data_IF_378489639072
#
_entry.id   IF_378489639072
#
_cell.length_a   1.000
_cell.length_b   1.000
_cell.length_c   1.000
_cell.angle_alpha   90.00
_cell.angle_beta   90.00
_cell.angle_gamma   90.00
#
_symmetry.space_group_name_H-M   'P 1'
#
loop_
_entity.id
_entity.type
_entity.pdbx_description
1 polymer ?
#
# COMPACT_ATOMS: atom_id res chain seq x y z
N UNK A 1 6.46 -22.42 4.63
CA UNK A 1 8.37 -22.44 3.26
C UNK A 1 7.54 -20.82 2.89
N UNK A 2 6.27 -20.82 1.86
CA UNK A 2 5.67 -20.17 0.93
C UNK A 2 5.86 -18.62 1.32
N UNK A 3 5.48 -18.54 2.91
CA UNK A 3 5.35 -17.27 3.37
C UNK A 3 6.97 -16.29 3.42
N UNK A 4 7.71 -17.11 3.64
CA UNK A 4 9.23 -16.64 3.94
C UNK A 4 10.02 -16.02 2.28
N UNK A 5 9.79 -17.30 1.47
CA UNK A 5 9.61 -17.05 0.17
C UNK A 5 9.21 -15.44 -0.55
N UNK A 6 8.12 -15.35 0.10
CA UNK A 6 7.09 -13.84 -0.26
C UNK A 6 7.71 -12.57 0.12
N UNK A 7 7.95 -13.07 1.71
CA UNK A 7 8.76 -12.25 2.34
C UNK A 7 10.46 -11.54 1.59
N UNK A 8 10.81 -12.67 1.68
CA UNK A 8 12.36 -12.42 0.90
C UNK A 8 11.92 -12.01 -0.58
N UNK A 9 11.05 -12.28 -1.38
CA UNK A 9 10.84 -11.94 -2.81
C UNK A 9 10.58 -10.43 -2.20
N UNK A 10 9.63 -10.09 -1.64
CA UNK A 10 9.81 -8.56 -1.35
C UNK A 10 10.22 -7.55 -1.02
N UNK A 11 11.37 -8.20 0.44
CA UNK A 11 12.47 -7.05 0.67
C UNK A 11 13.48 -6.87 -0.19
N UNK A 12 13.66 -8.05 -1.67
CA UNK A 12 14.74 -8.12 -2.13
C UNK A 12 14.36 -7.29 -3.50
N UNK A 13 12.98 -7.09 -3.76
CA UNK A 13 12.28 -6.59 -4.98
C UNK A 13 12.90 -4.84 -4.40
N UNK A 14 12.34 -4.47 -2.66
CA UNK A 14 12.21 -3.16 -2.40
C UNK A 14 13.94 -2.63 -2.37
N UNK A 15 14.71 -3.82 -2.04
CA UNK A 15 16.16 -3.00 -1.83
C UNK A 15 16.84 -3.17 -3.24
N UNK A 16 16.09 -4.10 -4.61
CA UNK A 16 16.71 -3.35 -6.00
C UNK A 16 15.99 -2.37 -6.25
N UNK A 17 14.95 -1.59 -6.04
CA UNK A 17 13.90 -0.86 -6.47
C UNK A 17 15.10 0.46 -5.79
N UNK A 18 14.96 0.43 -4.51
CA UNK A 18 16.19 1.66 -3.44
C UNK A 18 17.17 1.73 -4.15
N UNK A 19 17.99 0.49 -4.15
CA UNK A 19 19.69 0.67 -5.17
C UNK A 19 20.06 1.02 -6.25
N UNK A 20 18.58 0.49 -7.04
CA UNK A 20 18.45 1.16 -8.59
C UNK A 20 19.34 0.47 -9.49
N UNK A 21 21.16 0.52 -9.75
CA UNK A 21 21.79 -0.10 -10.71
C UNK A 21 22.91 -0.74 -9.39
N UNK A 22 22.76 -1.91 -8.75
CA UNK A 22 23.32 -2.01 -8.23
C UNK A 22 24.93 -3.05 -8.76
N UNK A 23 26.01 -2.52 -7.74
CA UNK A 23 27.34 -3.39 -8.43
C UNK A 23 27.26 -5.08 -7.65
N UNK A 24 27.95 -5.67 -8.24
CA UNK A 24 27.61 -6.81 -7.51
C UNK A 24 27.65 -6.98 -5.76
N UNK A 25 28.41 -6.32 -5.54
CA UNK A 25 28.91 -6.67 -3.54
C UNK A 25 27.74 -5.93 -3.00
N UNK A 26 26.65 -5.17 -3.73
CA UNK A 26 25.75 -4.58 -3.05
C UNK A 26 24.43 -5.66 -3.22
N UNK A 27 24.61 -6.45 -4.57
CA UNK A 27 23.85 -7.79 -4.51
C UNK A 27 23.71 -9.17 -3.48
N UNK A 28 25.36 -8.79 -3.80
CA UNK A 28 25.71 -10.23 -2.29
C UNK A 28 24.96 -9.67 -1.09
N UNK A 29 24.80 -8.41 -0.62
CA UNK A 29 24.90 -7.79 0.44
C UNK A 29 23.08 -7.71 0.68
N UNK A 30 22.54 -7.25 -0.37
CA UNK A 30 20.96 -7.34 -0.87
C UNK A 30 20.42 -8.55 -0.41
N UNK A 31 20.53 -9.90 -1.10
CA UNK A 31 20.59 -11.16 -0.99
C UNK A 31 20.86 -11.58 0.65
N UNK A 32 21.85 -11.49 1.17
CA UNK A 32 22.27 -11.48 2.69
C UNK A 32 21.19 -11.15 3.54
N UNK A 33 21.19 -9.53 3.51
CA UNK A 33 20.53 -8.90 4.49
C UNK A 33 18.66 -9.51 4.37
N UNK A 34 18.49 -9.34 3.12
CA UNK A 34 16.80 -10.05 2.35
C UNK A 34 16.74 -11.31 3.34
N UNK A 35 17.51 -12.56 3.07
CA UNK A 35 17.23 -13.30 3.88
C UNK A 35 17.73 -13.55 5.36
N UNK A 36 18.36 -13.15 5.97
CA UNK A 36 18.18 -12.79 7.38
C UNK A 36 17.03 -12.00 8.00
N UNK A 37 16.15 -11.10 7.86
CA UNK A 37 15.49 -10.15 7.32
C UNK A 37 13.59 -11.22 7.32
N UNK A 38 14.00 -11.82 6.15
CA UNK A 38 12.56 -12.67 6.09
C UNK A 38 12.64 -13.74 6.91
N UNK A 39 13.95 -14.37 7.58
CA UNK A 39 13.70 -15.60 8.01
C UNK A 39 13.56 -15.03 9.40
N UNK A 40 14.07 -13.95 10.31
CA UNK A 40 13.87 -13.26 11.65
C UNK A 40 12.32 -12.59 11.52
N UNK A 41 11.98 -12.45 10.44
CA UNK A 41 10.72 -11.16 10.21
C UNK A 41 9.06 -12.33 9.95
N UNK A 42 9.56 -13.12 9.63
CA UNK A 42 8.50 -14.30 8.80
C UNK A 42 7.12 -14.02 9.88
N UNK A 43 6.96 -14.51 10.65
CA UNK A 43 5.78 -14.50 11.68
C UNK A 43 5.10 -13.50 11.61
N UNK A 44 5.69 -11.88 11.53
CA UNK A 44 5.30 -10.53 11.15
C UNK A 44 4.46 -10.42 10.25
N UNK A 45 5.30 -10.22 9.32
CA UNK A 45 4.91 -9.97 7.68
C UNK A 45 3.59 -10.27 7.14
N UNK A 46 3.51 -11.66 7.15
CA UNK A 46 2.34 -11.95 6.32
C UNK A 46 1.27 -12.89 7.28
N UNK A 47 0.10 -12.65 7.61
CA UNK A 47 -0.96 -12.70 8.39
C UNK A 47 -2.03 -13.58 7.65
N UNK A 48 -2.66 -14.42 7.52
CA UNK A 48 -3.14 -15.29 6.32
C UNK A 48 -4.07 -14.69 5.79
N UNK A 49 -3.31 -14.81 4.22
CA UNK A 49 -4.24 -15.13 3.55
C UNK A 49 -3.09 -13.89 1.87
N UNK A 50 -2.00 -13.87 2.04
CA UNK A 50 -1.09 -13.48 1.23
C UNK A 50 -0.72 -14.15 -0.51
N UNK A 51 -1.24 -15.39 -0.33
CA UNK A 51 -1.57 -16.42 -1.86
C UNK A 51 -2.08 -15.29 -2.84
N UNK A 52 -3.33 -14.84 -2.23
CA UNK A 52 -3.73 -14.06 -3.77
C UNK A 52 -2.94 -13.12 -4.71
N UNK A 53 -1.84 -12.22 -3.74
CA UNK A 53 -1.14 -11.29 -4.15
C UNK A 53 0.09 -11.94 -5.60
N UNK A 54 0.21 -13.34 -5.37
CA UNK A 54 1.34 -14.30 -6.90
C UNK A 54 0.27 -14.50 -7.94
N UNK A 55 -1.30 -14.78 -7.62
CA UNK A 55 -1.84 -14.65 -8.63
C UNK A 55 -1.96 -13.63 -9.77
N UNK A 56 -1.56 -13.61 -11.21
CA UNK A 56 -1.51 -12.78 -11.72
C UNK A 56 -2.56 -11.60 -12.53
N UNK A 57 -3.99 -12.66 -12.17
CA UNK A 57 -5.18 -11.87 -12.75
C UNK A 57 -5.73 -11.27 -11.42
N UNK A 58 -5.43 -11.61 -10.17
CA UNK A 58 -5.23 -10.86 -9.29
C UNK A 58 -3.95 -9.26 -8.80
N UNK A 59 -3.41 -9.19 -9.35
CA UNK A 59 -2.02 -8.24 -9.70
C UNK A 59 -2.88 -7.13 -10.97
N UNK A 60 -3.43 -6.74 -11.75
CA UNK A 60 -4.19 -6.27 -12.47
C UNK A 60 -5.13 -5.52 -11.82
N UNK A 61 -5.94 -6.07 -10.55
CA UNK A 61 -6.53 -5.36 -9.91
C UNK A 61 -6.50 -4.22 -8.83
N UNK A 62 -5.19 -4.56 -7.97
CA UNK A 62 -4.44 -3.46 -7.40
C UNK A 62 -3.74 -2.19 -8.60
N UNK A 63 -3.55 -2.49 -9.50
CA UNK A 63 -2.69 -1.38 -10.40
C UNK A 63 -4.02 -0.46 -11.00
N UNK A 64 -4.97 -1.22 -11.51
CA UNK A 64 -6.43 -0.54 -11.78
C UNK A 64 -6.77 0.31 -10.49
N UNK A 65 -6.91 -0.41 -9.44
CA UNK A 65 -7.57 0.42 -7.82
C UNK A 65 -6.40 1.79 -7.91
N UNK A 66 -5.26 1.43 -7.71
CA UNK A 66 -4.25 2.58 -7.67
C UNK A 66 -4.39 3.42 -8.76
N UNK A 67 -4.26 3.32 -10.15
CA UNK A 67 -4.58 4.35 -11.06
C UNK A 67 -6.05 5.31 -10.91
N UNK A 68 -7.21 4.40 -10.31
CA UNK A 68 -8.46 5.56 -9.40
C UNK A 68 -8.14 6.50 -8.88
N UNK A 69 -7.21 5.52 -7.32
CA UNK A 69 -6.84 6.49 -6.60
C UNK A 69 -6.56 7.44 -6.68
N UNK A 70 -5.34 7.69 -7.68
CA UNK A 70 -4.33 8.36 -8.00
C UNK A 70 -5.41 9.82 -7.96
N UNK A 71 -5.87 9.54 -9.55
CA UNK A 71 -7.03 10.37 -9.89
C UNK A 71 -8.02 11.18 -8.82
N UNK A 72 -8.73 10.34 -7.90
CA UNK A 72 -9.21 11.03 -6.98
C UNK A 72 -8.43 11.62 -5.42
N UNK A 73 -7.26 11.09 -5.85
CA UNK A 73 -6.27 12.18 -4.52
C UNK A 73 -6.03 13.70 -5.37
N UNK A 74 -6.10 13.33 -6.37
CA UNK A 74 -5.81 14.71 -7.62
C UNK A 74 -6.86 16.06 -7.80
N UNK A 75 -8.38 14.85 -7.61
CA UNK A 75 -9.34 15.81 -7.49
C UNK A 75 -9.64 16.36 -5.62
N UNK A 76 -9.09 15.56 -4.90
CA UNK A 76 -9.65 15.93 -3.39
C UNK A 76 -8.25 17.21 -3.38
N UNK A 77 -7.45 17.04 -3.43
CA UNK A 77 -6.48 18.27 -3.24
C UNK A 77 -7.07 19.58 -4.26
N UNK A 78 -7.51 19.61 -5.24
CA UNK A 78 -7.78 20.08 -6.32
C UNK A 78 -9.03 20.83 -5.18
N UNK A 79 -9.85 20.08 -4.66
CA UNK A 79 -11.22 20.83 -3.85
C UNK A 79 -10.99 21.31 -2.55
N UNK A 80 -10.14 20.49 -1.90
CA UNK A 80 -9.48 21.06 -0.56
C UNK A 80 -8.76 22.60 -0.66
N UNK A 81 -8.13 22.78 -1.81
CA UNK A 81 -7.31 24.10 -1.75
C UNK A 81 -8.60 25.04 -2.59
N UNK A 82 -9.62 25.13 -2.70
CA UNK A 82 -10.88 25.96 -3.22
C UNK A 82 -11.58 26.36 -2.09
N UNK A 83 -11.58 25.08 -1.39
CA UNK A 83 -12.08 25.10 -0.11
C UNK A 83 -11.47 25.68 0.94
N UNK A 84 -10.41 26.05 0.95
CA UNK A 84 -9.44 26.81 1.53
C UNK A 84 -9.70 28.23 1.03
N UNK A 85 -9.30 28.71 -0.38
CA UNK A 85 -9.68 29.82 -0.74
C UNK A 85 -10.83 30.60 -0.38
N UNK A 86 -12.16 29.98 -0.76
CA UNK A 86 -13.60 30.37 -0.52
C UNK A 86 -13.57 29.73 1.06
N UNK A 87 -12.90 29.76 1.85
CA UNK A 87 -13.35 30.10 3.09
C UNK A 87 -14.49 28.94 3.91
N UNK A 88 -15.35 28.00 2.51
CA UNK A 88 -16.13 26.74 2.95
C UNK A 88 -15.20 26.04 3.55
N UNK A 89 -15.92 26.10 4.75
CA UNK A 89 -14.71 24.38 6.02
C UNK A 89 -16.23 24.32 6.74
N UNK A 90 -16.98 22.57 6.77
CA UNK A 90 -17.89 22.78 7.43
C UNK A 90 -17.13 21.54 8.01
N UNK A 91 -16.84 20.90 9.34
CA UNK A 91 -16.17 20.13 9.88
C UNK A 91 -17.55 18.93 10.58
N UNK A 92 -17.72 17.71 10.32
CA UNK A 92 -18.79 17.02 10.63
C UNK A 92 -18.01 15.71 10.58
N UNK A 93 -18.06 15.19 12.09
CA UNK A 93 -17.79 13.76 12.27
C UNK A 93 -18.74 12.92 11.81
N UNK A 94 -18.65 12.25 10.65
CA UNK A 94 -19.17 10.65 9.97
C UNK A 94 -19.04 9.44 10.42
N UNK A 95 -19.95 8.25 10.94
CA UNK A 95 -19.58 6.89 10.65
C UNK A 95 -19.75 6.55 9.28
N UNK A 96 -19.36 5.54 8.95
CA UNK A 96 -19.55 4.83 7.98
C UNK A 96 -19.43 3.55 7.79
N UNK A 97 -20.31 2.74 7.95
CA UNK A 97 -20.41 1.41 7.75
C UNK A 97 -19.24 0.27 6.88
N UNK A 98 -18.15 -0.39 7.14
CA UNK A 98 -17.49 -0.98 6.33
C UNK A 98 -17.90 -2.56 5.97
N UNK A 99 -17.70 -2.95 5.13
CA UNK A 99 -18.15 -4.23 4.63
C UNK A 99 -16.97 -5.22 4.24
N UNK A 100 -15.61 -4.72 4.64
CA UNK A 100 -14.56 -5.75 4.52
C UNK A 100 -14.37 -6.95 5.81
N UNK A 101 -13.75 -7.81 4.89
CA UNK A 101 -13.54 -9.00 5.70
C UNK A 101 -12.07 -9.44 6.94
N UNK A 102 -11.38 -8.81 6.00
CA UNK A 102 -9.52 -8.31 6.34
C UNK A 102 -9.34 -7.45 7.17
N UNK A 103 -8.42 -7.53 7.73
CA UNK A 103 -7.94 -6.19 8.76
C UNK A 103 -7.14 -5.43 7.21
N UNK A 104 -6.27 -5.99 6.60
CA UNK A 104 -5.13 -5.42 5.83
C UNK A 104 -6.44 -4.88 4.85
N UNK A 105 -7.39 -5.28 4.33
CA UNK A 105 -8.51 -4.30 3.74
C UNK A 105 -9.49 -3.18 4.47
N UNK A 106 -9.49 -3.59 5.45
CA UNK A 106 -10.29 -2.20 6.54
C UNK A 106 -9.12 -1.45 6.48
N UNK A 107 -7.66 -1.23 6.61
CA UNK A 107 -6.76 -0.38 6.42
C UNK A 107 -6.42 0.05 5.44
N UNK A 108 -6.29 -0.65 4.16
CA UNK A 108 -6.28 -0.28 3.03
C UNK A 108 -7.35 0.99 2.13
N UNK A 109 -9.15 0.27 2.83
CA UNK A 109 -9.83 1.40 2.63
C UNK A 109 -10.24 2.80 3.33
N UNK A 110 -9.36 2.69 4.80
CA UNK A 110 -9.05 3.75 5.71
C UNK A 110 -8.60 4.52 5.09
N UNK A 111 -7.26 4.16 5.28
CA UNK A 111 -5.60 4.85 4.04
C UNK A 111 -6.38 5.89 2.95
N UNK A 112 -7.38 5.22 2.27
CA UNK A 112 -7.96 5.25 0.47
C UNK A 112 -8.81 6.88 1.14
N UNK A 113 -9.90 7.05 2.00
CA UNK A 113 -10.58 8.06 2.46
C UNK A 113 -9.72 8.74 3.07
N UNK A 114 -8.76 8.50 3.71
CA UNK A 114 -7.86 9.53 4.21
C UNK A 114 -7.10 10.32 3.45
N UNK A 115 -7.06 9.37 2.42
CA UNK A 115 -5.82 10.47 1.19
C UNK A 115 -7.12 11.53 0.25
N UNK A 116 -8.04 10.63 -0.23
CA UNK A 116 -9.36 11.20 -0.64
C UNK A 116 -10.06 12.24 0.27
N UNK A 117 -10.18 12.99 0.90
CA UNK A 117 -11.42 13.98 1.75
C UNK A 117 -11.99 14.30 1.07
N UNK A 118 -13.21 14.02 0.40
CA UNK A 118 -14.11 14.97 -0.25
C UNK A 118 -14.75 15.99 0.68
N UNK A 119 -15.71 17.17 0.01
CA UNK A 119 -16.36 17.35 0.58
C UNK A 119 -17.22 17.02 1.78
N UNK A 120 -17.34 17.32 2.88
CA UNK A 120 -18.77 16.95 3.75
C UNK A 120 -19.53 17.17 2.70
N UNK A 121 -20.69 16.09 2.89
CA UNK A 121 -22.09 15.73 2.80
C UNK A 121 -22.80 17.06 3.36
#
# INVERSE_FOLDING_TARGET
MHKFSVSFLLLLATWLLMTGAPITLELIVGITASLIIAHLCNKFMFYESSYRLFNPKSLLNPGIYTIILIGSEIKSYITTASSIITGSINPTIIRTPTTQTTDFTKTLVANSITMTPGPSP
#
